data_IF_093352409353
#
_entry.id   IF_093352409353
#
_cell.length_a   1.000
_cell.length_b   1.000
_cell.length_c   1.000
_cell.angle_alpha   90.00
_cell.angle_beta   90.00
_cell.angle_gamma   90.00
#
_symmetry.space_group_name_H-M   'P 1'
#
loop_
_entity.id
_entity.type
_entity.pdbx_description
1 polymer ?
#
# COMPACT_ATOMS: atom_id res chain seq x y z
N UNK A 1 -11.37 13.73 -1.69
CA UNK A 1 -10.10 13.82 -0.15
C UNK A 1 -9.73 13.20 0.19
N UNK A 2 -9.78 11.59 -0.25
CA UNK A 2 -9.24 10.78 0.26
C UNK A 2 -7.27 10.41 -0.49
N UNK A 3 -7.64 10.78 -1.89
CA UNK A 3 -5.84 11.04 -2.77
C UNK A 3 -5.42 12.39 -2.01
N UNK A 4 -6.29 13.39 -1.83
CA UNK A 4 -5.51 14.66 -1.69
C UNK A 4 -4.75 14.44 -0.27
N UNK A 5 -5.37 14.13 0.67
CA UNK A 5 -5.02 13.56 2.27
C UNK A 5 -3.30 13.33 1.74
N UNK A 6 -3.45 11.81 1.10
CA UNK A 6 -2.26 11.08 1.11
C UNK A 6 -1.09 11.83 0.13
N UNK A 7 -1.42 12.62 -0.89
CA UNK A 7 -0.59 13.64 -1.70
C UNK A 7 0.15 14.28 -0.86
N UNK A 8 -0.65 14.86 0.25
CA UNK A 8 0.14 16.34 0.77
C UNK A 8 0.38 16.02 2.52
N UNK A 9 0.19 14.86 3.07
CA UNK A 9 0.03 14.43 4.61
C UNK A 9 1.33 14.02 4.98
N UNK A 10 2.89 14.50 4.05
CA UNK A 10 4.28 13.75 3.96
C UNK A 10 4.79 15.16 3.52
N UNK A 11 4.24 16.59 3.15
CA UNK A 11 4.70 17.74 2.48
C UNK A 11 6.27 18.18 4.02
N UNK A 12 5.90 18.18 5.10
CA UNK A 12 6.24 18.83 6.11
C UNK A 12 7.95 17.90 6.46
N UNK A 13 7.75 16.46 5.62
CA UNK A 13 8.38 15.55 6.13
C UNK A 13 10.28 15.33 5.02
N UNK A 14 10.80 16.24 5.07
CA UNK A 14 12.30 16.31 4.77
C UNK A 14 12.47 14.99 3.70
N UNK A 15 12.68 14.93 2.45
CA UNK A 15 12.83 13.89 1.13
C UNK A 15 11.30 12.75 1.46
N UNK A 16 10.60 12.77 1.61
CA UNK A 16 9.61 12.14 1.84
C UNK A 16 8.23 12.80 0.70
N UNK A 17 7.79 11.95 -0.25
CA UNK A 17 6.68 12.60 -0.91
C UNK A 17 5.80 11.41 -1.37
N UNK A 18 4.68 11.41 -1.67
CA UNK A 18 3.78 10.70 -2.26
C UNK A 18 3.05 10.83 -3.45
N UNK A 19 2.78 9.57 -4.45
CA UNK A 19 2.23 10.45 -5.71
C UNK A 19 0.62 9.30 -5.31
N UNK A 20 -0.22 9.62 -5.72
CA UNK A 20 -1.50 8.63 -6.47
C UNK A 20 -1.54 7.72 -7.36
N UNK A 21 -1.40 7.22 -8.07
CA UNK A 21 -1.53 6.49 -9.39
C UNK A 21 -2.90 6.63 -9.84
N UNK A 22 -3.60 5.14 -9.21
CA UNK A 22 -4.73 4.95 -9.47
C UNK A 22 -5.70 4.32 -8.86
N UNK A 23 -7.31 4.47 -8.18
CA UNK A 23 -7.87 3.84 -7.93
C UNK A 23 -8.56 2.52 -8.66
N UNK A 24 -8.22 1.21 -7.77
CA UNK A 24 -8.79 -0.15 -8.55
C UNK A 24 -10.03 -0.36 -8.26
N UNK A 25 -10.57 -1.26 -8.88
CA UNK A 25 -12.24 -2.24 -8.67
C UNK A 25 -11.83 -3.14 -7.22
N UNK A 26 -13.34 -3.47 -7.06
CA UNK A 26 -12.99 -4.73 -6.07
C UNK A 26 -12.22 -6.02 -6.44
N UNK A 27 -12.51 -6.67 -7.38
CA UNK A 27 -11.64 -7.67 -7.83
C UNK A 27 -10.25 -7.73 -7.98
N UNK A 28 -9.32 -6.19 -8.24
CA UNK A 28 -7.95 -6.12 -8.15
C UNK A 28 -7.78 -6.12 -6.78
N UNK A 29 -8.38 -5.06 -5.92
CA UNK A 29 -8.20 -5.04 -4.32
C UNK A 29 -8.28 -6.98 -3.56
N UNK A 30 -9.22 -7.71 -3.86
CA UNK A 30 -9.22 -8.98 -3.77
C UNK A 30 -7.73 -9.55 -3.86
N UNK A 31 -7.46 -9.65 -5.30
CA UNK A 31 -6.61 -9.97 -5.82
C UNK A 31 -5.36 -9.46 -5.22
N UNK A 32 -5.23 -8.42 -5.10
CA UNK A 32 -3.68 -7.88 -4.20
C UNK A 32 -3.84 -8.58 -2.39
N UNK A 33 -4.83 -8.80 -2.07
CA UNK A 33 -4.72 -8.96 -0.44
C UNK A 33 -4.51 -10.59 -0.55
N UNK A 34 -4.91 -11.69 -1.67
CA UNK A 34 -4.67 -12.81 -1.69
C UNK A 34 -3.12 -12.28 -2.16
N UNK A 35 -2.48 -12.03 -2.93
CA UNK A 35 -1.12 -11.82 -3.11
C UNK A 35 -0.54 -11.70 -2.43
N UNK A 36 -0.36 -10.91 -0.86
CA UNK A 36 0.13 -10.40 -0.33
C UNK A 36 0.14 -11.74 1.07
N UNK A 37 -1.25 -12.14 1.34
CA UNK A 37 -0.60 -13.04 1.77
C UNK A 37 -0.02 -14.74 1.61
N UNK A 38 0.22 -14.87 0.50
CA UNK A 38 0.65 -15.58 -0.53
C UNK A 38 2.53 -15.20 -0.67
N UNK A 39 2.82 -14.26 -0.07
CA UNK A 39 4.30 -13.70 -0.30
C UNK A 39 4.33 -13.61 1.46
N UNK A 40 3.27 -13.74 2.17
CA UNK A 40 3.73 -13.58 3.78
C UNK A 40 3.98 -15.69 3.86
N UNK A 41 3.21 -16.13 3.42
CA UNK A 41 3.22 -17.58 3.64
C UNK A 41 4.57 -18.03 3.18
N UNK A 42 5.16 -17.64 2.07
CA UNK A 42 6.59 -17.89 1.12
C UNK A 42 7.66 -17.14 1.78
N UNK A 43 7.63 -16.03 2.92
CA UNK A 43 8.80 -15.54 3.20
C UNK A 43 9.59 -16.34 4.09
N UNK A 44 10.53 -16.38 4.03
CA UNK A 44 11.39 -17.30 4.90
C UNK A 44 11.59 -16.60 6.50
N UNK A 45 11.47 -15.43 6.23
CA UNK A 45 11.80 -14.30 7.41
C UNK A 45 9.88 -14.00 7.68
N UNK A 46 9.05 -15.05 8.78
CA UNK A 46 8.04 -14.40 8.99
C UNK A 46 7.84 -13.56 10.04
N UNK A 47 8.02 -12.13 10.24
CA UNK A 47 7.76 -11.19 11.04
C UNK A 47 6.81 -12.02 12.77
N UNK A 48 7.11 -11.97 13.55
CA UNK A 48 6.50 -12.85 14.98
C UNK A 48 5.85 -11.44 15.12
N UNK A 49 4.94 -10.90 14.66
CA UNK A 49 3.69 -9.96 15.26
C UNK A 49 2.82 -10.29 16.77
#
# INVERSE_FOLDING_TARGET
QISHFFEHYKDLEKGKWVKVESWVGVDDARAEILAGVERYRNSSDKPAF
#
